data_IF_718739522262
#
_entry.id   IF_718739522262
#
_cell.length_a   1.000
_cell.length_b   1.000
_cell.length_c   1.000
_cell.angle_alpha   90.00
_cell.angle_beta   90.00
_cell.angle_gamma   90.00
#
_symmetry.space_group_name_H-M   'P 1'
#
loop_
_entity.id
_entity.type
_entity.pdbx_description
1 polymer ?
#
# COMPACT_ATOMS: atom_id res chain seq x y z
N UNK A 1 -10.37 28.32 11.50
CA UNK A 1 -11.27 28.25 12.91
C UNK A 1 -10.48 26.29 12.87
N UNK A 2 -9.66 25.96 13.36
CA UNK A 2 -9.42 25.07 13.86
C UNK A 2 -9.76 23.94 14.95
N UNK A 3 -10.67 22.85 13.77
CA UNK A 3 -11.55 22.45 14.67
C UNK A 3 -10.84 21.08 15.41
N UNK A 4 -11.02 21.35 16.24
CA UNK A 4 -10.12 20.41 17.74
C UNK A 4 -10.39 19.09 17.69
N UNK A 5 -9.48 18.55 16.95
CA UNK A 5 -10.01 16.56 16.76
C UNK A 5 -10.07 16.14 18.20
N UNK A 6 -11.25 16.12 18.72
CA UNK A 6 -11.63 15.70 20.29
C UNK A 6 -12.13 14.45 20.33
N UNK A 7 -12.56 13.87 18.85
CA UNK A 7 -12.69 12.22 19.32
C UNK A 7 -12.11 10.90 19.31
N UNK A 8 -12.72 10.11 19.66
CA UNK A 8 -11.85 8.84 19.42
C UNK A 8 -11.54 8.22 17.48
N UNK A 9 -10.37 8.03 17.42
CA UNK A 9 -9.93 8.30 16.45
C UNK A 9 -10.15 6.54 15.68
N UNK A 10 -10.66 6.35 14.81
CA UNK A 10 -9.76 4.63 13.92
C UNK A 10 -8.80 4.90 13.09
N UNK A 11 -7.85 3.67 13.15
CA UNK A 11 -6.58 3.51 12.46
C UNK A 11 -6.48 2.44 12.18
N UNK A 12 -6.00 2.17 10.76
CA UNK A 12 -5.71 0.73 10.36
C UNK A 12 -4.16 0.02 10.85
N UNK A 13 -4.64 -0.74 11.55
CA UNK A 13 -3.15 -1.16 11.93
C UNK A 13 -1.72 -1.47 11.01
N UNK A 14 -2.23 -1.87 9.94
CA UNK A 14 -0.93 -1.96 8.76
C UNK A 14 -0.09 -2.91 9.52
N UNK A 15 -0.24 -3.93 9.85
CA UNK A 15 0.88 -5.30 10.56
C UNK A 15 1.54 -4.36 11.76
N UNK A 16 1.39 -3.25 12.52
CA UNK A 16 2.27 -2.52 13.49
C UNK A 16 1.80 -3.75 14.62
N UNK A 17 2.51 -3.77 15.60
CA UNK A 17 2.50 -4.91 16.68
C UNK A 17 1.11 -3.49 18.01
N UNK A 18 -0.25 -3.59 17.98
CA UNK A 18 -1.03 -2.65 18.75
C UNK A 18 -1.42 -3.36 19.76
N UNK A 19 -1.37 -2.72 20.74
CA UNK A 19 -1.75 -3.89 21.73
C UNK A 19 -2.70 -2.45 22.89
N UNK A 20 -3.69 -2.90 23.62
CA UNK A 20 -4.33 -2.55 24.51
C UNK A 20 -3.73 -1.41 25.24
N UNK A 21 -3.87 -0.01 25.97
CA UNK A 21 -3.40 0.40 26.80
C UNK A 21 -1.71 1.07 25.73
N UNK A 22 -1.38 0.48 25.14
CA UNK A 22 -0.45 1.45 24.35
C UNK A 22 -0.57 2.49 23.96
N UNK A 23 0.56 3.79 23.88
CA UNK A 23 0.81 4.93 23.44
C UNK A 23 0.96 5.53 22.22
N UNK A 24 0.51 5.81 21.73
CA UNK A 24 0.46 6.43 19.97
C UNK A 24 0.21 8.17 20.01
N UNK A 25 1.51 8.11 19.20
CA UNK A 25 1.63 9.68 18.56
C UNK A 25 0.99 10.04 16.86
N UNK A 26 -0.53 10.61 16.91
CA UNK A 26 -0.66 11.03 16.08
C UNK A 26 -0.09 12.00 14.82
N UNK A 27 0.82 12.51 15.46
CA UNK A 27 2.04 13.80 14.88
C UNK A 27 2.76 12.83 13.73
N UNK A 28 3.13 11.69 14.45
CA UNK A 28 3.53 10.43 13.49
C UNK A 28 3.04 9.52 12.84
N UNK A 29 2.41 9.58 13.30
CA UNK A 29 1.63 8.09 13.27
C UNK A 29 2.82 6.58 13.70
N UNK A 30 3.26 6.91 14.76
CA UNK A 30 3.83 5.70 15.10
C UNK A 30 3.35 5.49 16.64
N UNK A 31 3.74 4.44 16.85
CA UNK A 31 3.99 3.84 18.49
C UNK A 31 4.73 3.40 19.35
N UNK A 32 4.66 4.35 20.53
CA UNK A 32 5.40 4.80 21.72
C UNK A 32 5.96 3.25 21.83
N UNK A 33 7.21 2.74 21.52
CA UNK A 33 7.53 1.10 21.98
C UNK A 33 7.78 1.00 23.85
N UNK A 34 7.22 -0.03 23.77
CA UNK A 34 7.89 -0.77 25.77
C UNK A 34 6.40 0.15 26.39
N UNK A 35 5.57 1.40 26.11
CA UNK A 35 5.07 1.56 26.95
C UNK A 35 3.64 1.96 26.99
N UNK A 36 2.94 1.54 28.07
CA UNK A 36 1.42 1.33 28.00
C UNK A 36 1.04 2.94 29.24
N UNK A 37 0.26 3.46 29.28
CA UNK A 37 -0.80 4.30 29.97
C UNK A 37 -0.48 4.03 31.45
N UNK A 38 -1.46 2.35 31.56
CA UNK A 38 -1.73 2.10 32.96
C UNK A 38 -0.56 0.61 33.15
N UNK A 39 -0.49 0.07 34.01
CA UNK A 39 0.21 -1.38 34.55
C UNK A 39 -0.56 -2.57 33.72
N UNK A 40 0.16 -3.19 32.69
CA UNK A 40 -0.80 -4.36 32.53
C UNK A 40 -1.33 -5.11 33.74
N UNK A 41 -1.09 -5.43 34.71
CA UNK A 41 -1.97 -6.00 35.58
C UNK A 41 -3.27 -5.28 35.48
N UNK A 42 -3.20 -3.88 35.98
CA UNK A 42 -4.49 -3.54 35.99
C UNK A 42 -5.31 -3.10 34.80
N UNK A 43 -5.04 -3.41 33.22
CA UNK A 43 -5.06 -3.85 32.26
C UNK A 43 -5.94 -4.88 32.04
N UNK A 44 -5.55 -6.32 32.50
CA UNK A 44 -5.97 -7.51 31.91
C UNK A 44 -7.29 -7.58 32.94
N UNK A 45 -7.64 -6.83 33.94
CA UNK A 45 -9.24 -6.71 35.01
C UNK A 45 -9.98 -6.24 33.79
N UNK A 46 -9.84 -5.53 32.89
CA UNK A 46 -10.71 -4.13 32.79
C UNK A 46 -10.97 -4.26 31.10
N UNK A 47 -10.51 -5.91 30.47
CA UNK A 47 -10.70 -5.56 29.09
C UNK A 47 -11.96 -6.42 28.97
N UNK A 48 -12.78 -6.48 27.71
CA UNK A 48 -13.89 -6.57 27.40
C UNK A 48 -13.19 -7.47 26.38
N UNK A 49 -14.03 -8.60 25.79
CA UNK A 49 -14.11 -9.26 24.12
C UNK A 49 -15.17 -9.71 23.86
N UNK A 50 -15.64 -9.48 22.76
CA UNK A 50 -16.94 -9.74 21.77
C UNK A 50 -16.26 -10.26 20.61
N UNK A 51 -17.19 -11.77 20.28
CA UNK A 51 -17.09 -11.82 18.91
C UNK A 51 -17.50 -11.12 17.60
N UNK A 52 -16.77 -10.87 16.91
CA UNK A 52 -16.72 -10.09 15.54
C UNK A 52 -16.20 -10.59 14.30
N UNK A 53 -16.86 -11.83 14.07
CA UNK A 53 -16.32 -12.55 12.72
C UNK A 53 -17.29 -12.17 11.44
N UNK A 54 -16.30 -11.66 10.73
CA UNK A 54 -17.07 -11.00 9.49
C UNK A 54 -15.76 -11.79 8.14
N UNK A 55 -15.86 -12.46 6.65
CA UNK A 55 -15.20 -12.33 6.29
C UNK A 55 -16.00 -11.90 4.26
N UNK A 56 -15.21 -11.50 4.02
CA UNK A 56 -15.06 -10.85 2.08
C UNK A 56 -13.85 -11.22 1.34
N UNK A 57 -14.41 -11.57 0.37
CA UNK A 57 -13.36 -11.26 -1.24
C UNK A 57 -14.15 -10.73 -1.82
N UNK A 58 -13.17 -10.16 -2.35
CA UNK A 58 -13.54 -8.54 -3.46
C UNK A 58 -12.02 -8.55 -4.74
N UNK A 59 -12.12 -8.02 -5.75
CA UNK A 59 -10.86 -7.75 -6.38
C UNK A 59 -10.61 -6.59 -6.27
N UNK A 60 -9.35 -6.03 -6.06
CA UNK A 60 -8.63 -4.76 -6.28
C UNK A 60 -9.09 -4.32 -7.56
N UNK A 61 -9.48 -2.93 -7.43
CA UNK A 61 -9.83 -2.76 -9.31
C UNK A 61 -9.23 -2.11 -9.97
N UNK A 62 -7.74 -1.38 -8.70
CA UNK A 62 -6.57 -0.91 -10.22
C UNK A 62 -5.39 -0.87 -9.02
N UNK A 63 -4.27 -1.07 -9.76
CA UNK A 63 -3.23 -0.22 -9.06
C UNK A 63 -2.79 1.21 -8.40
N UNK A 64 -3.81 1.71 -8.43
CA UNK A 64 -3.65 3.27 -7.34
C UNK A 64 -3.74 2.90 -6.23
N UNK A 65 -2.64 3.87 -5.33
CA UNK A 65 -3.18 4.47 -3.97
C UNK A 65 -3.84 4.63 -3.30
N UNK A 66 -4.81 5.01 -3.55
CA UNK A 66 -6.25 5.13 -3.60
C UNK A 66 -6.98 3.41 -3.24
N UNK A 67 -6.99 2.70 -4.25
CA UNK A 67 -8.09 1.75 -4.86
C UNK A 67 -6.72 0.92 -3.40
N UNK A 68 -5.86 0.93 -3.19
CA UNK A 68 -4.93 -0.31 -2.11
C UNK A 68 -5.35 0.89 -0.57
N UNK A 69 -5.58 1.75 -0.74
CA UNK A 69 -5.77 2.37 0.64
C UNK A 69 -7.18 1.60 0.96
N UNK A 70 -8.44 2.01 0.09
CA UNK A 70 -9.71 1.55 0.10
C UNK A 70 -9.76 0.10 0.69
N UNK A 71 -8.73 -1.20 0.05
CA UNK A 71 -8.86 -2.39 0.47
C UNK A 71 -8.40 -2.51 1.83
N UNK A 72 -7.44 -1.72 2.33
CA UNK A 72 -6.73 -1.58 3.55
C UNK A 72 -7.30 -0.60 4.78
N UNK A 73 -8.41 -0.33 4.64
CA UNK A 73 -9.21 0.45 5.34
C UNK A 73 -8.09 1.88 5.35
N UNK A 74 -6.89 2.58 4.91
CA UNK A 74 -6.79 3.43 5.29
C UNK A 74 -6.88 4.71 5.19
N UNK A 75 -6.99 5.36 6.39
CA UNK A 75 -7.85 7.17 6.07
C UNK A 75 -7.07 7.81 5.38
N UNK A 76 -7.22 9.15 4.90
CA UNK A 76 -6.14 10.44 4.52
C UNK A 76 -5.34 10.35 4.98
N UNK A 77 -5.61 10.54 6.86
CA UNK A 77 -4.57 11.17 7.68
C UNK A 77 -3.50 10.06 7.49
N UNK A 78 -3.61 8.72 7.86
CA UNK A 78 -2.57 7.78 7.62
C UNK A 78 -2.29 7.47 6.18
N UNK A 79 -2.88 7.73 5.60
CA UNK A 79 -2.13 7.74 3.99
C UNK A 79 -0.70 8.81 3.71
N UNK A 80 -1.43 9.88 4.10
CA UNK A 80 -0.21 11.33 4.53
C UNK A 80 0.77 10.31 4.84
N UNK A 81 0.82 10.05 6.18
CA UNK A 81 2.28 9.54 6.92
C UNK A 81 2.72 8.20 5.81
N UNK A 82 1.76 7.47 5.62
CA UNK A 82 2.39 6.25 4.48
C UNK A 82 3.14 7.16 3.26
N UNK A 83 2.63 8.17 2.09
CA UNK A 83 3.29 8.93 1.55
C UNK A 83 4.88 9.03 1.99
N UNK A 84 4.54 9.59 3.06
CA UNK A 84 6.12 10.35 4.00
C UNK A 84 6.81 9.55 4.34
N UNK A 85 6.45 8.14 4.35
CA UNK A 85 7.67 6.90 5.19
C UNK A 85 7.66 7.22 6.17
N UNK A 86 6.70 7.83 6.79
CA UNK A 86 6.46 7.93 8.44
C UNK A 86 5.94 6.65 8.87
N UNK A 87 5.26 5.59 8.11
CA UNK A 87 4.78 4.31 8.59
C UNK A 87 5.41 3.00 8.17
N UNK A 88 5.90 2.67 8.99
CA UNK A 88 6.24 0.87 8.60
C UNK A 88 4.85 -0.11 7.97
N UNK A 89 4.86 -0.57 6.86
CA UNK A 89 3.70 -1.27 6.85
C UNK A 89 3.91 -2.88 7.25
N UNK A 90 3.47 -3.90 7.59
CA UNK A 90 4.14 -5.37 7.72
C UNK A 90 2.93 -6.12 7.59
N UNK A 91 3.04 -7.36 7.29
CA UNK A 91 2.14 -8.47 6.81
C UNK A 91 1.36 -7.94 5.62
N UNK A 92 0.39 -7.91 5.34
CA UNK A 92 -0.92 -7.97 4.57
C UNK A 92 -0.65 -6.36 3.67
N UNK A 93 -0.07 -5.25 4.57
CA UNK A 93 -0.62 -4.21 4.44
C UNK A 93 1.23 -4.02 3.52
N UNK A 94 2.06 -4.82 3.51
CA UNK A 94 2.68 -4.54 2.31
C UNK A 94 2.47 -4.25 1.12
N UNK A 95 1.62 -4.73 0.47
CA UNK A 95 0.68 -4.84 -0.66
C UNK A 95 0.78 -3.39 -0.84
N UNK A 96 0.74 -2.18 -0.19
CA UNK A 96 0.31 -0.86 -0.54
C UNK A 96 2.10 -0.08 -0.88
N UNK A 97 3.56 -0.93 -0.93
CA UNK A 97 4.37 -0.48 -1.54
C UNK A 97 4.45 -1.66 -2.82
N UNK A 98 3.77 -2.34 -3.03
CA UNK A 98 3.67 -3.03 -4.09
C UNK A 98 3.26 -2.50 -5.68
N UNK A 99 4.01 -2.51 -6.60
CA UNK A 99 3.69 -2.27 -7.52
C UNK A 99 4.12 -2.70 -9.05
N UNK A 100 3.46 -2.27 -10.22
CA UNK A 100 3.78 -2.89 -11.50
C UNK A 100 5.04 -2.62 -11.97
N UNK A 101 6.12 -3.20 -12.57
CA UNK A 101 7.17 -3.08 -12.88
C UNK A 101 7.46 -2.70 -14.75
N UNK A 102 6.31 -2.78 -15.15
CA UNK A 102 6.00 -2.75 -16.45
C UNK A 102 4.20 -1.98 -17.25
N UNK A 103 4.60 -1.10 -17.96
CA UNK A 103 3.04 -1.36 -18.76
C UNK A 103 2.03 -1.93 -19.23
N UNK A 104 3.37 -3.45 -19.74
CA UNK A 104 3.27 -4.43 -20.52
C UNK A 104 2.34 -5.53 -19.88
N UNK A 105 2.11 -5.42 -18.70
CA UNK A 105 1.96 -6.40 -17.72
C UNK A 105 -0.02 -6.28 -17.05
N UNK A 106 -0.08 -7.56 -17.33
CA UNK A 106 -1.79 -7.69 -16.78
C UNK A 106 -1.88 -7.76 -15.39
N UNK A 107 -2.57 -7.08 -14.44
CA UNK A 107 -2.27 -7.84 -13.37
C UNK A 107 -3.82 -7.49 -12.59
N UNK A 108 -4.44 -8.39 -11.78
CA UNK A 108 -5.58 -8.41 -11.41
C UNK A 108 -4.98 -8.95 -9.98
N UNK A 109 -5.54 -8.32 -9.11
CA UNK A 109 -5.28 -8.68 -7.41
C UNK A 109 -6.37 -8.81 -6.44
N UNK A 110 -6.54 -10.18 -6.08
CA UNK A 110 -7.48 -11.15 -5.02
C UNK A 110 -7.06 -10.43 -3.90
N UNK A 111 -8.19 -10.10 -3.12
CA UNK A 111 -8.14 -9.63 -1.83
C UNK A 111 -9.45 -10.36 -0.71
N UNK A 112 -8.51 -11.26 0.05
CA UNK A 112 -9.50 -11.28 1.16
C UNK A 112 -9.22 -11.29 2.66
N UNK A 113 -10.38 -11.10 3.36
CA UNK A 113 -10.44 -10.57 4.51
C UNK A 113 -11.24 -11.05 5.29
N UNK A 114 -11.09 -11.44 7.04
CA UNK A 114 -11.79 -11.97 8.03
C UNK A 114 -11.55 -11.35 8.93
N UNK A 115 -12.48 -11.19 9.99
CA UNK A 115 -12.21 -10.24 11.47
C UNK A 115 -12.59 -11.58 11.80
N UNK A 116 -12.27 -11.58 13.24
CA UNK A 116 -12.56 -12.49 14.77
C UNK A 116 -13.44 -11.71 15.88
N UNK A 117 -12.53 -11.17 16.58
CA UNK A 117 -12.88 -10.58 17.86
C UNK A 117 -12.97 -9.01 17.79
N UNK A 118 -13.45 -8.43 18.56
CA UNK A 118 -12.86 -6.79 19.60
C UNK A 118 -12.69 -7.22 20.58
N UNK A 119 -11.72 -6.30 20.95
CA UNK A 119 -11.24 -5.86 22.06
C UNK A 119 -11.38 -4.87 22.53
N UNK A 120 -11.57 -4.77 23.63
CA UNK A 120 -12.19 -2.89 24.52
C UNK A 120 -11.53 -3.07 26.09
N UNK A 121 -11.05 -1.51 26.29
CA UNK A 121 -10.91 -1.29 27.30
C UNK A 121 -12.21 -0.60 27.83
N UNK A 122 -12.26 -1.12 29.61
CA UNK A 122 -13.77 -0.17 30.67
C UNK A 122 -12.93 0.37 30.64
N UNK A 123 -13.12 1.76 30.01
CA UNK A 123 -13.27 3.36 30.51
C UNK A 123 -13.28 3.70 31.74
N UNK A 124 -15.06 3.36 31.94
CA UNK A 124 -15.33 4.17 33.29
C UNK A 124 -14.61 3.16 34.20
N UNK A 125 -14.36 2.06 33.92
CA UNK A 125 -13.46 1.68 35.65
C UNK A 125 -11.70 2.41 35.36
N UNK A 126 -11.25 2.65 34.16
CA UNK A 126 -9.56 2.78 34.07
C UNK A 126 -9.51 4.45 34.36
N UNK A 127 -10.40 4.78 34.25
CA UNK A 127 -10.63 6.31 34.25
C UNK A 127 -9.89 7.02 35.60
N UNK A 128 -10.59 5.74 37.06
CA UNK A 128 -9.90 6.17 38.53
C UNK A 128 -8.45 5.30 38.85
N UNK A 129 -7.66 4.48 38.11
CA UNK A 129 -6.71 3.74 37.95
C UNK A 129 -5.56 5.00 37.93
N UNK A 130 -4.67 4.86 38.66
CA UNK A 130 -3.02 5.72 38.58
C UNK A 130 -2.72 5.81 37.20
N UNK A 131 -2.57 6.52 36.52
CA UNK A 131 -2.12 6.54 35.08
C UNK A 131 -0.46 7.17 35.26
N UNK A 132 0.70 6.32 34.15
CA UNK A 132 1.58 7.33 34.19
C UNK A 132 2.10 8.77 33.85
N UNK A 133 2.10 9.37 34.95
CA UNK A 133 1.81 11.12 34.67
C UNK A 133 2.84 11.88 33.56
N UNK A 134 3.94 11.01 33.55
CA UNK A 134 5.13 11.69 33.05
C UNK A 134 5.11 11.51 31.33
N UNK A 135 3.70 10.53 31.13
CA UNK A 135 3.54 10.92 29.81
C UNK A 135 2.87 12.27 29.25
N UNK A 136 1.48 12.83 29.88
CA UNK A 136 1.17 13.93 30.02
C UNK A 136 2.73 14.86 30.12
N UNK A 137 3.62 15.26 30.89
CA UNK A 137 4.29 15.98 31.13
C UNK A 137 5.36 16.28 30.51
N UNK A 138 5.46 15.10 29.51
CA UNK A 138 6.49 15.13 28.62
C UNK A 138 5.80 15.16 27.04
N UNK A 139 5.25 14.99 27.11
CA UNK A 139 3.89 15.02 25.62
C UNK A 139 4.81 14.01 24.70
N UNK A 140 4.91 13.00 25.36
CA UNK A 140 5.97 12.08 24.34
C UNK A 140 4.50 10.97 23.25
N UNK A 141 3.29 11.15 23.73
CA UNK A 141 2.21 10.55 23.08
C UNK A 141 0.50 11.28 23.10
N UNK A 142 0.07 11.25 21.58
CA UNK A 142 -1.32 12.30 21.82
C UNK A 142 -2.55 11.38 22.23
N UNK A 143 -2.46 9.86 21.93
CA UNK A 143 -3.68 8.72 21.74
C UNK A 143 -2.74 7.52 22.55
N UNK A 144 -4.18 6.76 23.10
CA UNK A 144 -3.78 5.47 23.55
C UNK A 144 -4.84 4.77 22.91
N UNK A 145 -4.61 3.61 22.96
CA UNK A 145 -4.92 2.41 22.33
C UNK A 145 -6.41 1.93 22.97
N UNK A 146 -7.68 1.83 23.11
CA UNK A 146 -8.80 1.86 24.14
C UNK A 146 -9.70 0.54 23.17
N UNK A 147 -9.43 0.27 22.05
CA UNK A 147 -10.02 -0.85 20.86
C UNK A 147 -9.08 -1.12 19.87
N UNK A 148 -9.13 -2.76 19.76
CA UNK A 148 -8.45 -3.31 18.55
C UNK A 148 -9.98 -4.47 18.21
N UNK A 149 -9.71 -4.53 16.83
CA UNK A 149 -10.23 -5.09 15.60
C UNK A 149 -9.25 -5.87 15.73
N UNK A 150 -9.71 -7.72 15.76
CA UNK A 150 -8.78 -8.60 15.57
C UNK A 150 -9.04 -9.01 13.73
N UNK A 151 -8.06 -9.68 13.07
CA UNK A 151 -8.74 -10.68 12.03
C UNK A 151 -7.35 -11.00 11.54
N UNK A 152 -7.54 -11.25 9.65
CA UNK A 152 -6.48 -11.23 8.78
C UNK A 152 -6.73 -10.75 7.42
N UNK A 153 -5.92 -10.40 6.76
CA UNK A 153 -6.13 -10.03 5.41
C UNK A 153 -4.94 -10.64 4.28
N UNK A 154 -5.06 -11.07 3.34
CA UNK A 154 -4.39 -11.80 2.17
C UNK A 154 -4.91 -10.77 0.75
N UNK A 155 -3.47 -10.29 0.37
CA UNK A 155 -3.41 -10.45 -1.00
C UNK A 155 -2.65 -11.09 -2.27
N UNK A 156 -3.38 -11.94 -3.02
CA UNK A 156 -2.44 -12.53 -4.02
C UNK A 156 -2.91 -11.46 -5.39
N UNK A 157 -1.71 -11.44 -5.53
CA UNK A 157 -1.16 -10.31 -6.74
C UNK A 157 -0.71 -11.30 -7.98
N UNK A 158 -1.77 -11.25 -9.39
CA UNK A 158 -1.94 -12.15 -10.13
C UNK A 158 -0.95 -11.05 -11.09
N UNK A 159 0.12 -12.08 -12.09
CA UNK A 159 0.65 -10.90 -13.21
C UNK A 159 0.82 -11.76 -14.03
N UNK A 160 0.85 -11.15 -15.08
CA UNK A 160 1.18 -12.11 -16.73
C UNK A 160 1.29 -11.05 -17.53
N UNK A 161 3.05 -11.39 -18.05
CA UNK A 161 2.66 -10.34 -19.37
C UNK A 161 2.26 -10.36 -20.80
N UNK A 162 1.87 -9.34 -21.04
CA UNK A 162 1.18 -9.31 -22.38
C UNK A 162 2.37 -9.28 -23.62
N UNK A 163 2.17 -9.79 -24.41
CA UNK A 163 2.88 -9.43 -25.70
C UNK A 163 2.53 -8.99 -26.57
N UNK A 164 3.47 -8.15 -27.64
CA UNK A 164 3.15 -7.37 -28.63
C UNK A 164 1.70 -7.69 -29.74
N UNK A 165 1.48 -8.90 -29.71
CA UNK A 165 0.07 -9.32 -30.20
C UNK A 165 -0.86 -9.96 -29.83
N UNK A 166 -0.46 -9.81 -28.63
CA UNK A 166 -1.90 -9.73 -27.98
C UNK A 166 -2.63 -8.48 -27.07
N UNK A 167 -4.04 -8.42 -27.08
CA UNK A 167 -4.88 -7.17 -26.66
C UNK A 167 -4.82 -7.26 -25.04
N UNK A 168 -4.02 -6.22 -24.44
CA UNK A 168 -3.95 -6.02 -23.20
C UNK A 168 -5.18 -6.26 -22.49
N UNK A 169 -6.09 -5.47 -22.96
CA UNK A 169 -7.71 -5.15 -22.34
C UNK A 169 -8.29 -6.75 -22.35
N UNK A 170 -8.04 -7.27 -23.29
CA UNK A 170 -8.90 -8.94 -23.41
C UNK A 170 -8.29 -9.82 -22.66
N UNK A 171 -7.18 -9.99 -22.52
CA UNK A 171 -5.65 -10.55 -21.29
C UNK A 171 -6.11 -9.93 -19.75
N UNK A 172 -6.68 -8.97 -19.62
CA UNK A 172 -6.91 -7.78 -18.44
C UNK A 172 -8.44 -8.89 -18.01
N UNK A 173 -9.34 -8.30 -18.76
CA UNK A 173 -10.26 -9.02 -19.13
C UNK A 173 -10.76 -10.66 -18.28
N UNK A 174 -9.95 -11.43 -19.29
CA UNK A 174 -10.48 -13.00 -19.20
C UNK A 174 -9.54 -13.35 -17.69
N UNK A 175 -7.99 -12.76 -17.00
CA UNK A 175 -7.90 -12.43 -15.73
C UNK A 175 -8.75 -12.10 -14.71
N UNK A 176 -9.26 -11.10 -14.72
CA UNK A 176 -10.03 -10.92 -14.19
C UNK A 176 -11.46 -11.75 -13.38
N UNK A 177 -11.92 -12.41 -14.41
CA UNK A 177 -13.19 -13.61 -14.49
C UNK A 177 -13.00 -14.53 -13.97
N UNK A 178 -11.09 -15.41 -14.16
CA UNK A 178 -10.74 -16.83 -14.10
C UNK A 178 -10.18 -16.60 -12.17
N UNK A 179 -10.06 -15.34 -11.91
CA UNK A 179 -9.53 -14.84 -10.68
C UNK A 179 -10.44 -14.44 -9.65
N UNK A 180 -12.20 -13.63 -9.78
CA UNK A 180 -12.82 -13.58 -9.74
C UNK A 180 -13.97 -15.26 -9.33
N UNK A 181 -12.93 -15.96 -10.37
CA UNK A 181 -13.70 -17.42 -9.79
C UNK A 181 -13.53 -18.16 -8.35
N UNK A 182 -12.08 -17.75 -8.01
CA UNK A 182 -11.13 -18.92 -7.19
C UNK A 182 -12.16 -18.68 -5.78
N UNK A 183 -12.76 -17.88 -5.12
CA UNK A 183 -13.87 -18.15 -4.19
C UNK A 183 -14.69 -18.93 -3.76
N UNK A 184 -15.18 -19.11 -5.50
CA UNK A 184 -16.04 -20.44 -5.92
C UNK A 184 -15.52 -21.97 -6.26
N UNK A 185 -14.68 -21.90 -5.71
CA UNK A 185 -13.95 -23.44 -6.24
C UNK A 185 -14.19 -24.29 -4.85
N UNK A 186 -14.93 -25.02 -4.79
CA UNK A 186 -15.07 -25.69 -3.65
C UNK A 186 -13.76 -26.73 -3.17
N UNK A 187 -13.89 -27.03 -2.29
CA UNK A 187 -12.61 -28.03 -1.61
C UNK A 187 -13.34 -29.21 -1.78
N UNK A 188 -14.39 -29.87 -2.24
CA UNK A 188 -15.05 -31.29 -2.48
C UNK A 188 -14.69 -31.47 -3.34
N UNK A 189 -13.65 -32.18 -3.45
CA UNK A 189 -13.64 -33.03 -4.26
C UNK A 189 -12.67 -33.01 -6.01
N UNK A 190 -12.24 -34.17 -6.74
CA UNK A 190 -11.51 -33.85 -7.61
C UNK A 190 -11.86 -32.71 -9.21
N UNK A 191 -12.41 -31.75 -8.43
CA UNK A 191 -13.06 -30.87 -9.49
C UNK A 191 -11.63 -30.39 -10.19
N UNK A 192 -10.77 -31.04 -11.50
CA UNK A 192 -9.87 -30.35 -11.90
C UNK A 192 -10.83 -29.27 -12.72
N UNK A 193 -10.65 -28.00 -12.72
CA UNK A 193 -11.04 -26.85 -13.04
C UNK A 193 -11.29 -27.33 -14.48
N UNK A 194 -12.22 -26.85 -15.36
CA UNK A 194 -13.04 -27.10 -16.32
C UNK A 194 -12.64 -25.58 -17.34
N UNK A 195 -11.10 -26.02 -17.22
CA UNK A 195 -10.66 -24.31 -18.18
C UNK A 195 -10.52 -25.03 -19.49
N UNK A 196 -11.13 -23.68 -20.17
CA UNK A 196 -11.30 -24.01 -21.58
C UNK A 196 -9.48 -24.03 -21.68
N UNK A 197 -9.01 -24.15 -23.48
CA UNK A 197 -8.18 -24.21 -23.35
C UNK A 197 -7.23 -22.73 -23.39
N UNK A 198 -8.03 -21.72 -23.45
CA UNK A 198 -7.25 -20.45 -23.27
C UNK A 198 -7.00 -20.28 -22.07
N UNK A 199 -7.89 -20.27 -21.10
CA UNK A 199 -7.69 -20.32 -19.46
C UNK A 199 -6.08 -21.10 -19.05
N UNK A 200 -6.06 -22.06 -19.35
CA UNK A 200 -5.20 -23.31 -19.38
C UNK A 200 -3.62 -22.61 -19.90
N UNK A 201 -3.35 -21.44 -21.13
CA UNK A 201 -2.34 -21.19 -21.88
C UNK A 201 -2.51 -19.69 -20.66
N UNK A 202 -3.43 -18.94 -20.42
CA UNK A 202 -3.60 -17.60 -19.07
C UNK A 202 -2.56 -18.41 -17.84
N UNK A 203 -3.24 -19.50 -17.17
CA UNK A 203 -2.07 -19.94 -16.20
C UNK A 203 -1.19 -20.48 -16.51
N UNK A 204 -0.91 -20.99 -17.46
CA UNK A 204 0.87 -21.22 -17.67
C UNK A 204 1.86 -20.15 -17.51
N UNK A 205 1.14 -19.05 -17.86
CA UNK A 205 1.96 -17.17 -17.56
C UNK A 205 1.73 -16.62 -16.95
N UNK A 206 1.09 -17.16 -15.59
CA UNK A 206 0.65 -16.51 -14.86
C UNK A 206 1.75 -16.46 -13.33
N UNK A 207 2.26 -15.27 -12.72
CA UNK A 207 2.74 -15.63 -11.70
C UNK A 207 2.06 -14.95 -10.55
N UNK A 208 2.14 -15.24 -9.16
CA UNK A 208 1.10 -14.85 -7.97
C UNK A 208 2.59 -14.47 -7.05
N UNK A 209 2.04 -13.31 -6.38
CA UNK A 209 2.86 -12.93 -5.25
C UNK A 209 1.92 -12.58 -3.88
N UNK A 210 2.20 -13.45 -2.78
CA UNK A 210 1.05 -13.17 -1.45
C UNK A 210 1.51 -12.34 -1.04
N UNK A 211 0.67 -11.40 -0.18
CA UNK A 211 0.98 -10.38 0.76
C UNK A 211 -0.36 -10.43 2.07
N UNK A 212 0.31 -11.15 3.05
CA UNK A 212 -0.98 -11.80 3.84
C UNK A 212 -0.09 -11.57 5.17
N UNK A 213 -1.60 -11.79 6.29
CA UNK A 213 -1.17 -11.88 7.68
C UNK A 213 -1.11 -13.00 8.16
N UNK A 214 -1.24 -13.84 7.33
CA UNK A 214 -1.81 -15.46 7.74
C UNK A 214 -0.15 -16.47 7.88
N UNK A 215 0.24 -17.06 8.26
CA UNK A 215 1.45 -17.88 8.14
C UNK A 215 0.81 -18.90 7.39
N UNK A 216 1.60 -18.80 6.71
CA UNK A 216 1.93 -20.10 5.37
C UNK A 216 3.36 -20.88 5.13
N UNK A 217 3.25 -22.18 5.06
CA UNK A 217 4.28 -22.67 4.68
C UNK A 217 5.09 -22.10 4.04
N UNK A 218 4.83 -21.89 2.86
CA UNK A 218 5.42 -21.11 1.12
C UNK A 218 4.53 -20.13 0.57
N UNK A 219 4.62 -18.74 0.28
CA UNK A 219 4.08 -18.47 -0.44
C UNK A 219 3.86 -18.75 -2.03
N UNK A 220 2.34 -18.70 -2.40
CA UNK A 220 2.22 -19.16 -4.01
C UNK A 220 2.97 -18.38 -4.72
N UNK A 221 3.52 -19.19 -5.85
CA UNK A 221 3.92 -18.45 -7.18
C UNK A 221 3.34 -18.69 -8.03
N UNK A 222 2.36 -19.68 -8.31
CA UNK A 222 1.55 -20.05 -9.50
C UNK A 222 -0.07 -19.89 -9.09
N UNK A 223 -0.59 -19.80 -10.34
CA UNK A 223 -2.46 -19.96 -9.78
C UNK A 223 -2.36 -21.15 -9.42
N UNK A 224 -2.57 -22.24 -9.50
CA UNK A 224 -2.62 -23.43 -8.69
C UNK A 224 -2.20 -23.35 -7.05
N UNK A 225 -1.33 -23.08 -7.14
CA UNK A 225 -0.89 -22.62 -5.72
C UNK A 225 -1.40 -21.64 -4.70
N UNK A 226 -1.95 -20.73 -5.58
CA UNK A 226 -2.55 -19.36 -5.38
C UNK A 226 -4.38 -19.69 -5.01
N UNK A 227 -4.78 -21.27 -5.39
CA UNK A 227 -5.94 -21.47 -5.11
C UNK A 227 -5.86 -22.61 -3.82
N UNK A 228 -4.86 -23.06 -3.81
CA UNK A 228 -4.33 -24.09 -2.90
C UNK A 228 -4.43 -23.31 -1.36
N UNK A 229 -3.45 -22.17 -1.83
CA UNK A 229 -3.56 -21.14 0.14
C UNK A 229 -4.56 -20.82 0.04
N UNK A 230 -5.35 -20.15 -0.56
CA UNK A 230 -6.50 -19.10 -0.65
C UNK A 230 -7.32 -20.07 -0.07
N UNK A 231 -7.61 -21.41 -0.28
CA UNK A 231 -8.48 -22.59 0.71
C UNK A 231 -8.43 -22.52 1.95
N UNK A 232 -7.25 -23.01 2.15
CA UNK A 232 -6.49 -22.89 3.34
C UNK A 232 -6.45 -21.39 4.70
N UNK A 233 -6.94 -20.29 4.20
CA UNK A 233 -7.40 -18.96 4.82
C UNK A 233 -7.50 -19.67 6.09
N UNK A 234 -8.92 -19.66 5.84
CA UNK A 234 -10.18 -19.99 7.19
C UNK A 234 -9.59 -20.59 8.30
N UNK A 235 -8.98 -21.97 7.93
CA UNK A 235 -8.59 -22.66 8.70
C UNK A 235 -7.30 -22.16 9.64
N UNK A 236 -6.33 -21.20 8.37
CA UNK A 236 -4.94 -20.58 9.13
C UNK A 236 -5.29 -19.48 10.00
N UNK A 237 -6.74 -19.16 10.62
CA UNK A 237 -7.05 -18.47 11.72
C UNK A 237 -6.99 -18.65 13.10
N UNK A 238 -7.36 -20.11 13.15
CA UNK A 238 -7.29 -20.86 14.41
C UNK A 238 -9.06 -21.48 14.67
N UNK A 239 -8.80 -22.14 15.16
CA UNK A 239 -10.61 -22.52 15.67
C UNK A 239 -11.49 -21.55 16.75
N UNK A 240 -10.27 -20.42 17.08
CA UNK A 240 -10.92 -19.43 18.27
C UNK A 240 -10.42 -18.17 17.76
N UNK A 241 -10.18 -17.99 16.12
CA UNK A 241 -8.67 -16.76 15.75
C UNK A 241 -7.84 -16.23 16.46
N UNK A 242 -7.29 -17.78 17.44
CA UNK A 242 -5.69 -17.44 17.85
C UNK A 242 -4.68 -16.83 17.34
N UNK A 243 -4.82 -17.20 15.63
CA UNK A 243 -3.60 -16.58 14.62
C UNK A 243 -4.01 -14.97 14.10
N UNK A 244 -5.32 -14.58 14.51
CA UNK A 244 -5.58 -13.00 14.58
C UNK A 244 -4.57 -11.83 14.54
N UNK A 245 -4.68 -10.98 13.80
CA UNK A 245 -3.77 -9.79 14.01
C UNK A 245 -4.32 -8.59 14.25
N UNK A 246 -3.81 -7.53 14.76
CA UNK A 246 -4.82 -6.31 14.64
C UNK A 246 -4.83 -5.64 13.61
N UNK A 247 -6.38 -5.66 13.01
CA UNK A 247 -6.25 -4.99 11.47
C UNK A 247 -6.88 -3.63 11.70
N UNK A 248 -7.47 -2.93 12.53
CA UNK A 248 -8.10 -1.70 13.15
C UNK A 248 -7.93 -1.44 14.90
N UNK A 249 -7.32 -0.38 14.83
CA UNK A 249 -7.77 0.24 16.36
C UNK A 249 -8.30 1.36 16.47
N UNK A 250 -8.73 1.59 17.70
CA UNK A 250 -9.31 2.56 18.28
C UNK A 250 -8.28 3.43 19.38
N UNK A 251 -8.54 4.89 19.14
CA UNK A 251 -7.45 5.69 19.30
C UNK A 251 -8.50 7.06 20.32
N UNK A 252 -7.98 6.67 21.78
CA UNK A 252 -8.74 7.88 22.63
C UNK A 252 -7.80 9.41 22.80
N UNK A 253 -8.20 10.28 22.37
CA UNK A 253 -6.74 11.50 22.80
C UNK A 253 -6.81 11.34 24.04
N UNK A 254 -5.76 11.49 24.59
CA UNK A 254 -5.00 11.61 26.26
C UNK A 254 -5.56 12.78 26.69
N UNK A 255 -6.06 13.94 25.79
CA UNK A 255 -6.67 15.06 25.93
C UNK A 255 -7.91 15.00 26.92
N UNK A 256 -8.98 13.78 26.75
CA UNK A 256 -10.17 13.38 27.55
C UNK A 256 -9.46 12.71 28.92
N UNK A 257 -8.36 12.40 28.93
CA UNK A 257 -8.00 12.01 30.25
C UNK A 257 -7.26 12.88 31.15
N UNK A 258 -6.74 13.64 30.71
CA UNK A 258 -5.76 15.24 31.42
C UNK A 258 -5.55 16.66 29.95
N UNK A 259 -6.17 17.69 30.27
CA UNK A 259 -6.19 18.25 29.53
C UNK A 259 -5.04 19.13 29.19
N UNK A 260 -4.00 18.82 29.55
CA UNK A 260 -2.55 19.10 29.82
C UNK A 260 -1.58 18.34 28.78
N UNK A 261 -1.95 17.29 28.03
CA UNK A 261 -1.84 16.18 27.26
C UNK A 261 -1.16 16.89 25.85
N UNK A 262 -0.54 16.35 25.26
CA UNK A 262 0.01 16.81 24.28
C UNK A 262 -0.93 16.16 22.77
N UNK A 263 -1.38 17.05 21.96
CA UNK A 263 -2.66 16.75 21.22
C UNK A 263 -2.20 16.84 19.83
N UNK A 264 -3.52 16.13 18.99
CA UNK A 264 -3.29 16.45 17.51
C UNK A 264 -4.03 17.32 17.18
N UNK A 265 -3.02 18.94 16.71
CA UNK A 265 -3.55 20.30 16.67
C UNK A 265 -4.38 20.33 15.48
N UNK A 266 -3.53 19.92 13.90
CA UNK A 266 -4.47 20.13 13.14
C UNK A 266 -4.04 18.45 12.36
N UNK A 267 -5.15 18.33 11.43
CA UNK A 267 -5.32 17.51 10.27
C UNK A 267 -4.92 17.70 8.96
N UNK A 268 -4.02 17.22 8.37
CA UNK A 268 -3.92 17.41 6.08
C UNK A 268 -5.50 17.58 5.52
N UNK A 269 -5.40 18.02 5.41
CA UNK A 269 -6.87 18.14 4.17
C UNK A 269 -6.79 17.42 3.55
N UNK A 270 -7.66 16.57 2.86
CA UNK A 270 -7.93 15.36 2.07
C UNK A 270 -7.38 15.73 0.71
N UNK A 271 -7.99 17.06 -0.03
CA UNK A 271 -7.12 17.52 -1.28
C UNK A 271 -5.40 17.53 -1.37
N UNK A 272 -4.88 18.31 -0.08
CA UNK A 272 -3.64 17.78 -0.78
C UNK A 272 -2.83 16.87 -0.04
N UNK A 273 -3.38 15.80 0.82
CA UNK A 273 -3.10 14.47 0.61
C UNK A 273 -3.19 13.83 -1.11
N UNK A 274 -4.32 14.36 -1.36
CA UNK A 274 -4.63 13.77 -3.22
C UNK A 274 -3.46 14.23 -4.35
N UNK A 275 -3.33 15.13 -3.73
CA UNK A 275 -1.94 16.30 -4.50
C UNK A 275 -0.69 15.59 -4.38
N UNK A 276 -0.21 15.07 -3.41
CA UNK A 276 0.85 14.76 -2.60
C UNK A 276 0.70 12.87 -3.55
N UNK A 277 -0.36 12.60 -3.19
CA UNK A 277 -0.34 10.61 -3.96
C UNK A 277 -0.35 11.35 -5.33
N UNK A 278 -0.93 11.75 -6.27
CA UNK A 278 -1.02 12.28 -7.58
C UNK A 278 0.49 12.57 -7.99
N UNK A 279 1.39 13.26 -7.26
CA UNK A 279 2.85 13.01 -7.73
C UNK A 279 3.68 11.70 -7.47
N UNK A 280 3.26 11.17 -6.81
CA UNK A 280 3.89 10.04 -6.69
C UNK A 280 3.38 8.69 -7.01
N UNK A 281 2.13 8.94 -7.79
CA UNK A 281 1.64 8.21 -8.52
C UNK A 281 2.57 8.52 -10.14
N UNK A 282 2.35 9.32 -10.79
CA UNK A 282 2.90 10.02 -11.86
C UNK A 282 3.92 9.67 -11.50
N UNK A 283 5.12 9.78 -10.82
CA UNK A 283 6.80 9.21 -10.75
C UNK A 283 6.30 7.99 -11.13
N UNK A 284 6.08 6.95 -10.35
CA UNK A 284 5.53 5.71 -10.16
C UNK A 284 5.26 4.82 -11.77
N UNK A 285 4.56 5.78 -12.22
CA UNK A 285 4.12 5.60 -14.10
C UNK A 285 5.12 5.81 -14.69
N UNK A 286 5.87 6.66 -14.94
CA UNK A 286 7.21 7.19 -15.45
C UNK A 286 8.11 5.94 -15.03
N UNK A 287 8.50 5.81 -14.23
CA UNK A 287 9.46 4.70 -13.75
C UNK A 287 8.94 3.10 -14.69
N UNK A 288 7.95 3.03 -14.59
CA UNK A 288 7.02 1.57 -16.05
C UNK A 288 7.60 1.91 -16.95
N UNK A 289 7.76 3.48 -17.66
CA UNK A 289 7.98 3.71 -18.69
C UNK A 289 9.24 3.50 -18.80
N UNK A 290 9.97 4.02 -17.93
CA UNK A 290 11.98 4.01 -18.38
C UNK A 290 12.09 2.29 -18.67
N UNK A 291 11.58 1.45 -17.79
CA UNK A 291 11.80 0.09 -17.06
C UNK A 291 11.54 -0.74 -18.61
N UNK A 292 10.36 -0.39 -19.27
CA UNK A 292 9.92 -0.88 -20.36
C UNK A 292 10.96 -0.21 -22.02
N UNK A 293 10.93 0.95 -22.14
CA UNK A 293 11.93 1.19 -22.43
C UNK A 293 13.49 0.82 -22.64
N UNK A 294 14.03 0.86 -21.31
CA UNK A 294 15.33 -0.15 -21.42
C UNK A 294 15.00 -1.20 -21.76
N UNK A 295 14.24 -2.17 -21.77
CA UNK A 295 14.22 -3.66 -21.80
C UNK A 295 14.22 -3.34 -23.65
N UNK A 296 13.83 -2.47 -24.44
CA UNK A 296 13.34 -2.40 -25.91
C UNK A 296 15.40 -2.97 -26.43
N UNK A 297 15.25 -3.69 -27.73
CA UNK A 297 16.48 -4.14 -28.06
C UNK A 297 17.26 -2.92 -28.38
N UNK A 298 16.54 -1.87 -28.99
CA UNK A 298 17.18 -0.19 -29.21
C UNK A 298 17.74 0.19 -28.36
N UNK A 299 17.49 0.35 -27.20
CA UNK A 299 18.46 1.17 -26.30
C UNK A 299 19.29 -0.02 -25.27
N UNK A 300 19.56 -1.58 -25.69
CA UNK A 300 20.58 -2.51 -25.86
C UNK A 300 21.42 -2.58 -26.53
N UNK A 301 20.78 -2.27 -27.61
CA UNK A 301 22.18 -2.25 -28.90
C UNK A 301 23.03 -0.76 -28.75
N UNK A 302 21.95 0.13 -28.26
CA UNK A 302 22.36 1.86 -28.48
C UNK A 302 22.75 2.47 -27.30
N UNK A 303 23.83 2.25 -26.68
CA UNK A 303 24.23 2.81 -25.44
C UNK A 303 24.13 3.76 -24.66
N UNK A 304 24.07 4.53 -25.48
CA UNK A 304 23.97 6.09 -25.38
C UNK A 304 22.51 6.37 -25.15
N UNK A 305 21.74 5.95 -25.77
CA UNK A 305 19.93 5.60 -25.35
C UNK A 305 20.08 5.34 -24.08
N UNK A 306 20.60 4.01 -23.59
CA UNK A 306 20.39 3.39 -22.57
C UNK A 306 20.95 4.20 -21.55
N UNK A 307 21.75 4.72 -21.17
CA UNK A 307 22.73 5.47 -20.23
C UNK A 307 22.07 6.68 -20.17
N UNK A 308 21.23 7.77 -21.18
CA UNK A 308 20.40 8.40 -20.98
C UNK A 308 19.40 8.31 -19.83
N UNK A 309 18.26 6.66 -20.55
CA UNK A 309 17.11 6.41 -19.62
C UNK A 309 17.65 6.16 -18.46
N UNK A 310 18.76 5.41 -17.96
CA UNK A 310 19.00 5.08 -16.90
C UNK A 310 19.22 6.45 -15.91
N UNK A 311 20.60 7.64 -16.31
CA UNK A 311 20.30 8.80 -15.70
C UNK A 311 19.07 8.96 -15.44
N UNK A 312 18.46 9.61 -16.03
CA UNK A 312 16.90 10.33 -15.69
C UNK A 312 16.29 9.49 -14.71
N UNK A 313 16.09 8.12 -14.94
CA UNK A 313 15.20 7.45 -14.41
C UNK A 313 16.19 7.62 -12.92
N UNK A 314 17.31 7.69 -12.54
CA UNK A 314 18.04 7.79 -11.33
C UNK A 314 17.38 8.82 -10.73
N UNK A 315 17.21 10.10 -11.43
CA UNK A 315 16.98 11.22 -10.87
C UNK A 315 15.54 11.43 -10.97
N UNK A 316 15.09 10.96 -11.49
CA UNK A 316 13.71 10.71 -10.69
C UNK A 316 13.55 10.36 -9.51
N UNK A 317 13.97 9.49 -9.78
CA UNK A 317 13.75 8.41 -7.71
C UNK A 317 14.66 9.13 -6.91
N UNK A 318 15.47 9.93 -6.84
CA UNK A 318 16.15 10.68 -6.28
C UNK A 318 15.33 11.88 -5.79
N UNK A 319 14.56 12.46 -7.02
CA UNK A 319 13.56 13.49 -6.29
C UNK A 319 12.68 12.66 -5.90
N UNK A 320 11.91 11.96 -6.07
CA UNK A 320 10.50 11.16 -5.45
C UNK A 320 11.51 11.11 -4.17
N UNK A 321 12.65 10.36 -3.84
CA UNK A 321 12.76 10.13 -2.36
C UNK A 321 12.98 11.45 -1.66
N UNK A 322 13.38 12.41 -2.08
CA UNK A 322 13.51 14.28 -1.52
C UNK A 322 11.61 14.62 -1.04
N UNK A 323 10.83 14.32 -2.05
CA UNK A 323 10.10 14.58 -1.99
C UNK A 323 9.23 13.83 -0.69
N UNK A 324 9.53 12.74 -0.07
CA UNK A 324 8.74 12.05 0.30
C UNK A 324 9.63 12.50 1.77
N UNK A 325 10.85 12.78 1.73
CA UNK A 325 11.37 13.40 2.89
C UNK A 325 10.92 15.04 3.34
N UNK A 326 10.60 15.52 2.33
CA UNK A 326 9.71 16.77 2.91
C UNK A 326 8.51 16.85 3.38
N UNK A 327 7.39 15.16 2.58
CA UNK A 327 6.81 14.96 3.74
C UNK A 327 6.61 14.63 5.02
N UNK A 328 7.98 13.49 5.10
CA UNK A 328 7.92 12.90 6.33
C UNK A 328 8.37 14.34 7.63
N UNK A 329 9.29 15.65 6.69
CA UNK A 329 9.19 16.44 7.90
C UNK A 329 8.42 17.55 8.01
N UNK A 330 7.46 18.02 7.43
CA UNK A 330 6.26 18.72 7.47
C UNK A 330 5.36 18.30 7.92
N UNK A 331 4.87 16.81 7.81
CA UNK A 331 3.76 16.38 8.57
C UNK A 331 3.19 16.34 9.89
N UNK A 332 4.31 15.88 10.49
CA UNK A 332 4.55 16.41 12.04
C UNK A 332 4.41 17.71 12.90
N UNK A 333 5.09 18.34 12.56
CA UNK A 333 5.33 19.88 12.03
C UNK A 333 3.81 20.63 12.56
N UNK A 334 3.36 20.49 11.25
CA UNK A 334 1.66 20.94 11.08
C UNK A 334 0.83 19.86 11.70
N UNK A 335 0.80 18.94 12.07
CA UNK A 335 0.07 18.13 12.89
C UNK A 335 -0.01 18.80 14.57
N UNK A 336 1.28 19.40 14.69
CA UNK A 336 1.39 19.79 15.84
C UNK A 336 1.32 20.87 16.14
N UNK A 337 0.89 21.74 15.20
CA UNK A 337 0.80 22.94 15.48
C UNK A 337 1.50 23.83 14.98
N UNK A 338 3.17 23.70 14.83
CA UNK A 338 4.79 24.26 14.53
C UNK A 338 4.39 24.83 13.38
N UNK A 339 3.59 24.54 11.67
CA UNK A 339 3.34 25.02 10.78
C UNK A 339 2.17 25.29 10.59
N UNK A 340 2.03 26.25 9.40
CA UNK A 340 0.56 25.74 8.85
C UNK A 340 0.52 25.27 7.50
N UNK A 341 -0.78 24.74 7.45
CA UNK A 341 -0.95 23.91 5.89
C UNK A 341 -0.46 24.41 4.65
N UNK A 342 -0.32 25.49 4.60
CA UNK A 342 -0.61 26.32 3.59
C UNK A 342 1.80 25.99 3.31
N UNK A 343 2.21 25.49 3.96
CA UNK A 343 3.76 25.04 3.71
C UNK A 343 3.68 24.04 2.90
N UNK A 344 2.93 22.80 3.10
CA UNK A 344 2.89 21.65 2.60
C UNK A 344 2.29 22.11 0.73
N UNK A 345 1.36 22.75 0.91
CA UNK A 345 1.08 23.38 -0.38
C UNK A 345 1.84 23.84 -1.21
N UNK A 346 2.67 25.28 -0.72
CA UNK A 346 3.70 25.73 -1.29
C UNK A 346 4.77 24.84 -1.78
N UNK A 347 5.23 23.27 -0.36
CA UNK A 347 6.17 22.80 -1.80
C UNK A 347 5.50 21.95 -2.53
N UNK A 348 3.90 21.48 -2.72
CA UNK A 348 3.85 20.99 -3.88
C UNK A 348 3.54 21.99 -5.22
N UNK A 349 3.13 23.42 -5.21
CA UNK A 349 3.73 24.53 -6.13
C UNK A 349 5.19 24.44 -6.67
N UNK A 350 5.85 23.78 -5.51
CA UNK A 350 7.44 24.44 -6.17
C UNK A 350 7.68 22.64 -7.21
N UNK A 351 7.10 21.79 -6.55
CA UNK A 351 7.05 20.87 -6.98
C UNK A 351 6.71 20.77 -8.87
N UNK A 352 5.49 21.36 -8.77
CA UNK A 352 4.86 21.62 -9.95
C UNK A 352 5.55 22.46 -11.61
N UNK A 353 6.36 23.47 -10.20
CA UNK A 353 7.30 24.41 -11.07
C UNK A 353 8.63 23.62 -11.32
N UNK A 354 8.87 22.60 -11.13
CA UNK A 354 9.64 22.07 -11.05
C UNK A 354 10.00 21.59 -12.72
N UNK A 355 11.37 20.86 -13.48
CA UNK A 355 11.58 20.11 -14.36
C UNK A 355 11.41 19.06 -14.29
N UNK A 356 10.45 18.55 -12.92
CA UNK A 356 9.75 17.02 -12.36
C UNK A 356 8.87 17.24 -12.51
N UNK A 357 7.87 17.76 -12.77
CA UNK A 357 6.60 18.11 -13.13
C UNK A 357 5.82 17.32 -13.66
N UNK A 358 4.84 16.67 -13.62
CA UNK A 358 4.14 15.57 -14.61
C UNK A 358 4.72 15.66 -16.35
N UNK A 359 4.02 16.79 -16.73
CA UNK A 359 4.12 17.41 -17.87
C UNK A 359 5.55 17.15 -18.48
N UNK A 360 6.17 17.85 -17.73
CA UNK A 360 7.85 18.13 -18.60
C UNK A 360 8.48 16.23 -18.83
N UNK A 361 8.50 15.76 -17.50
CA UNK A 361 8.60 14.51 -17.64
C UNK A 361 7.66 13.91 -18.47
N UNK A 362 6.87 13.69 -19.06
CA UNK A 362 5.98 13.05 -19.55
C UNK A 362 6.33 13.36 -21.43
N UNK A 363 6.59 14.96 -21.66
CA UNK A 363 7.06 15.17 -22.88
C UNK A 363 8.66 14.54 -23.44
N UNK A 364 9.32 14.76 -21.98
CA UNK A 364 11.12 14.14 -21.92
C UNK A 364 10.59 12.58 -22.68
N UNK A 365 9.90 11.52 -21.82
CA UNK A 365 9.96 10.45 -22.00
C UNK A 365 8.61 10.29 -23.50
N UNK A 366 7.94 10.79 -24.04
CA UNK A 366 7.60 10.97 -25.27
C UNK A 366 8.64 10.77 -26.42
N UNK A 367 9.55 12.04 -26.09
CA UNK A 367 10.77 12.21 -26.67
C UNK A 367 11.63 11.03 -27.05
N UNK A 368 12.20 10.65 -26.04
CA UNK A 368 12.65 9.11 -26.09
C UNK A 368 12.35 8.09 -26.76
N UNK A 369 10.57 8.20 -26.73
CA UNK A 369 10.18 7.08 -27.35
C UNK A 369 10.41 7.11 -28.67
N UNK A 370 10.24 8.25 -29.48
CA UNK A 370 10.18 8.55 -31.11
C UNK A 370 11.81 8.38 -31.14
N UNK A 371 12.82 8.48 -30.32
CA UNK A 371 13.86 8.10 -30.66
C UNK A 371 14.46 7.16 -30.87
N UNK A 372 13.63 6.22 -29.70
CA UNK A 372 13.82 4.61 -29.79
C UNK A 372 13.41 4.10 -31.20
N UNK A 373 11.51 4.85 -31.41
CA UNK A 373 11.28 4.14 -32.75
C UNK A 373 12.08 4.88 -34.00
N UNK A 374 12.58 5.65 -33.96
CA UNK A 374 13.33 5.85 -35.13
C UNK A 374 14.40 5.38 -35.28
N UNK A 375 15.61 5.24 -33.88
CA UNK A 375 16.67 4.25 -34.68
C UNK A 375 16.28 2.75 -35.08
N UNK A 376 15.34 2.44 -34.30
CA UNK A 376 14.54 1.19 -34.58
C UNK A 376 14.11 1.09 -36.42
N UNK A 377 13.44 1.90 -36.50
CA UNK A 377 12.78 1.35 -38.17
C UNK A 377 14.42 1.91 -39.43
N UNK A 378 15.42 2.82 -38.59
CA UNK A 378 16.45 2.86 -39.19
C UNK A 378 17.40 1.40 -39.52
N UNK A 379 17.41 0.60 -37.84
CA UNK A 379 18.09 -0.44 -38.33
C UNK A 379 17.58 -1.38 -39.36
N UNK A 380 15.95 -1.02 -38.84
CA UNK A 380 15.07 -2.15 -39.94
C UNK A 380 15.66 -2.36 -41.43
N UNK A 381 15.31 -1.15 -42.02
CA UNK A 381 16.07 -0.71 -43.53
C UNK A 381 17.27 -1.02 -43.73
N UNK A 382 18.52 -0.96 -43.22
CA UNK A 382 20.02 -1.05 -42.85
C UNK A 382 19.76 -2.51 -43.21
N UNK A 383 18.82 -3.46 -42.07
CA UNK A 383 19.04 -4.85 -42.64
C UNK A 383 17.91 -5.34 -43.79
N UNK A 384 17.93 -4.98 -43.95
CA UNK A 384 16.85 -4.80 -45.43
C UNK A 384 17.68 -4.81 -46.94
N UNK A 385 18.29 -3.65 -46.64
CA UNK A 385 18.63 -3.16 -47.72
C UNK A 385 20.44 -4.15 -48.09
N UNK A 386 20.75 -5.19 -46.68
CA UNK A 386 22.06 -5.63 -46.65
C UNK A 386 21.79 -7.32 -46.98
N UNK A 387 20.55 -7.53 -47.28
CA UNK A 387 20.06 -8.71 -47.17
C UNK A 387 19.81 -8.79 -48.93
N UNK A 388 19.08 -7.63 -49.67
CA UNK A 388 19.39 -7.75 -51.03
C UNK A 388 20.36 -7.26 -51.67
N UNK A 389 21.83 -7.20 -50.96
CA UNK A 389 22.90 -6.82 -51.91
C UNK A 389 23.17 -8.38 -51.63
N UNK A 390 23.18 -9.38 -51.00
CA UNK A 390 23.83 -11.00 -50.35
C UNK A 390 22.77 -11.98 -51.37
N UNK A 391 22.00 -11.17 -52.10
CA UNK A 391 21.12 -12.40 -53.44
C UNK A 391 21.84 -11.83 -54.77
#
# INVERSE_FOLDING_TARGET
>A
MDSEVSGTMEVAALGRPFSLGMLYDCRKDSLVPGMTLWDREDLKDHIGERPQHYNDCNIVASESIEDKSKALNVEASLKASFLGGLVQVGGSAKYLNESKTSKNHARVTLNYQATTKFHELSMNHLGDVKKHQFVFEKGIATHVVTGILYGAQAFFVFDREVSVNENHQDIQGNLKVMIKNIPCLSIEGEGSLKMEDKDKENVEKLSCRFFGDFLIPKPPTSFQEAVEVYQSLPKLLGANGENAVPVKVWLLPLTSLDSTAAKLVRQISIGLVEECQSVLEDLSDLEMRFNDALRTQTAQQFPQIGNKLKTFKQKCSQFKLEFQRTLAKKLPSIRGGGEEEAVLAEELRKTCSSPFNSKDLNEWMDCKKREIHLFKVVLTDMMTEHQDHLM
#
